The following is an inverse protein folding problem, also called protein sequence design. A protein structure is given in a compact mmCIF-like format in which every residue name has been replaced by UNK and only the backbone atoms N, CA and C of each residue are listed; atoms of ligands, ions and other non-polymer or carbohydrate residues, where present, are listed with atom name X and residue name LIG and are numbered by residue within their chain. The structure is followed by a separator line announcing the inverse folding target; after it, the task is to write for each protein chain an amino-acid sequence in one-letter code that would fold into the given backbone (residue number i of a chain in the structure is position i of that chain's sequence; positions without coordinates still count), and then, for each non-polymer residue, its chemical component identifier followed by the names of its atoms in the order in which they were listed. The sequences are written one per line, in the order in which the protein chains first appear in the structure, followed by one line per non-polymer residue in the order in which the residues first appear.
data_IF_374957542591
#
_entry.id   IF_374957542591
#
_cell.length_a   1.000
_cell.length_b   1.000
_cell.length_c   1.000
_cell.angle_alpha   90.00
_cell.angle_beta   90.00
_cell.angle_gamma   90.00
#
_symmetry.space_group_name_H-M   'P 1'
#
loop_
_entity.id
_entity.type
_entity.pdbx_description
1 polymer ?
#
# COMPACT_ATOMS: atom_id res chain seq x y z
N UNK A 1 -21.22 1.72 9.82
CA UNK A 1 -20.04 2.05 9.70
C UNK A 1 -19.03 1.85 11.25
N UNK A 2 -18.99 0.91 11.33
CA UNK A 2 -17.98 0.37 12.46
C UNK A 2 -16.58 1.13 13.02
N UNK A 3 -16.90 2.07 14.09
CA UNK A 3 -15.25 3.01 14.34
C UNK A 3 -14.58 2.15 14.41
N UNK A 4 -14.49 1.05 15.01
CA UNK A 4 -13.55 0.60 15.38
C UNK A 4 -12.76 -0.26 14.34
N UNK A 5 -13.51 -0.99 13.13
CA UNK A 5 -13.12 -1.69 11.79
C UNK A 5 -12.45 -0.31 10.72
N UNK A 6 -13.14 0.69 11.00
CA UNK A 6 -12.63 1.97 10.18
C UNK A 6 -11.20 2.58 10.83
N UNK A 7 -10.86 2.42 11.93
CA UNK A 7 -9.57 2.31 12.97
C UNK A 7 -8.76 1.17 12.42
N UNK A 8 -9.22 0.13 12.58
CA UNK A 8 -8.24 -1.03 12.20
C UNK A 8 -7.80 -1.00 10.29
N UNK A 9 -8.59 -0.48 9.89
CA UNK A 9 -8.49 -0.57 8.25
C UNK A 9 -7.51 0.58 8.24
N UNK A 10 -7.60 1.86 8.51
CA UNK A 10 -6.62 3.09 9.02
C UNK A 10 -5.26 2.78 9.38
N UNK A 11 -5.02 1.92 10.01
CA UNK A 11 -4.05 1.48 10.67
C UNK A 11 -3.41 0.62 10.07
N UNK A 12 -3.95 -0.31 9.29
CA UNK A 12 -3.31 -1.37 8.00
C UNK A 12 -2.92 -0.48 7.02
N UNK A 13 -3.50 0.73 6.46
CA UNK A 13 -3.49 1.36 5.43
C UNK A 13 -1.54 2.58 5.64
N UNK A 14 -1.77 2.59 7.12
CA UNK A 14 -0.65 3.50 7.46
C UNK A 14 0.58 2.36 7.54
N UNK A 15 0.23 1.25 7.92
CA UNK A 15 1.38 0.19 8.14
C UNK A 15 2.13 -0.02 5.91
N UNK A 16 1.12 -0.12 5.28
CA UNK A 16 1.17 -0.46 3.96
C UNK A 16 2.33 0.54 3.78
N UNK A 17 1.59 1.88 3.32
CA UNK A 17 2.38 3.11 3.34
C UNK A 17 3.88 3.13 3.77
N UNK A 18 4.14 3.00 5.30
CA UNK A 18 5.74 3.23 5.43
C UNK A 18 6.37 1.82 4.84
N UNK A 19 5.50 0.33 4.56
CA UNK A 19 5.98 -0.44 3.99
C UNK A 19 6.75 -0.08 2.51
N UNK A 20 5.67 0.85 1.89
CA UNK A 20 5.83 1.17 0.55
C UNK A 20 7.58 2.10 0.56
N UNK A 21 7.45 3.03 1.21
CA UNK A 21 8.45 3.83 1.46
C UNK A 21 9.78 2.94 1.76
N UNK A 22 9.65 2.06 2.60
CA UNK A 22 10.81 1.09 2.98
C UNK A 22 11.07 0.50 1.24
N UNK A 23 10.37 -0.01 0.96
CA UNK A 23 10.53 -1.21 -0.44
C UNK A 23 10.94 0.13 -1.33
N UNK A 24 10.34 1.26 -1.94
CA UNK A 24 11.02 2.38 -2.63
C UNK A 24 12.35 2.44 -2.63
N UNK A 25 13.13 2.71 -1.24
CA UNK A 25 14.16 2.82 -0.48
C UNK A 25 14.98 1.60 -1.06
N UNK A 26 14.40 0.66 -1.07
CA UNK A 26 15.31 -0.80 -0.91
C UNK A 26 15.58 -0.73 -2.70
N UNK A 27 14.70 -0.43 -3.52
CA UNK A 27 14.92 -0.61 -4.92
C UNK A 27 15.69 1.21 -5.65
N UNK A 28 16.04 1.79 -4.36
CA UNK A 28 15.92 3.24 -5.28
C UNK A 28 17.54 3.12 -4.48
N UNK A 29 18.49 2.37 -3.82
CA UNK A 29 19.08 1.94 -3.08
C UNK A 29 20.84 1.93 -4.31
N UNK A 30 20.51 1.29 -5.12
CA UNK A 30 21.65 0.41 -5.95
C UNK A 30 20.85 1.18 -7.59
N UNK A 31 20.30 2.15 -7.74
CA UNK A 31 19.56 2.61 -8.73
C UNK A 31 20.65 3.76 -9.52
N UNK A 32 19.97 3.28 -10.38
CA UNK A 32 21.53 4.46 -11.73
C UNK A 32 20.07 5.33 -12.60
N UNK A 33 19.18 5.62 -12.50
CA UNK A 33 18.20 6.37 -12.63
C UNK A 33 17.23 5.98 -12.46
N UNK A 34 15.93 7.12 -12.39
CA UNK A 34 14.75 7.07 -11.87
C UNK A 34 13.64 6.07 -12.24
N UNK A 35 13.96 5.56 -13.38
CA UNK A 35 13.15 4.38 -14.49
C UNK A 35 13.54 3.08 -13.83
N UNK A 36 14.90 3.15 -13.24
CA UNK A 36 14.99 1.60 -12.51
C UNK A 36 14.89 1.35 -11.47
N UNK A 37 14.55 2.69 -10.59
CA UNK A 37 13.44 2.49 -9.47
C UNK A 37 12.31 2.29 -9.58
N UNK A 38 12.06 3.84 -10.18
CA UNK A 38 9.86 3.46 -10.40
C UNK A 38 9.66 2.24 -11.06
N UNK A 39 9.86 1.85 -12.04
CA UNK A 39 9.71 0.66 -13.24
C UNK A 39 8.76 -0.56 -12.54
N UNK A 40 10.21 -1.50 -11.44
CA UNK A 40 9.91 -2.68 -10.30
C UNK A 40 8.83 -1.83 -9.27
N UNK A 41 9.43 -0.57 -8.59
CA UNK A 41 8.51 -0.14 -7.97
C UNK A 41 6.77 -0.08 -8.31
N UNK A 42 6.75 0.04 -9.50
CA UNK A 42 5.06 -0.10 -9.25
C UNK A 42 4.57 -1.25 -10.22
N UNK A 43 5.11 -1.98 -10.42
CA UNK A 43 4.78 -3.58 -10.86
C UNK A 43 4.67 -4.14 -9.32
N UNK A 44 5.29 -3.99 -8.59
CA UNK A 44 5.76 -4.77 -6.82
C UNK A 44 4.52 -4.28 -6.03
N UNK A 45 4.14 -2.73 -5.93
CA UNK A 45 3.50 -2.09 -5.13
C UNK A 45 2.10 -1.84 -5.57
N UNK A 46 1.95 -1.52 -7.34
CA UNK A 46 0.78 -1.19 -8.07
C UNK A 46 -0.47 -2.26 -7.31
N UNK A 47 -0.17 -3.47 -7.81
CA UNK A 47 -0.96 -4.47 -7.13
C UNK A 47 -1.36 -4.74 -5.37
N UNK A 48 -0.10 -4.45 -4.87
CA UNK A 48 -0.23 -4.63 -3.38
C UNK A 48 -1.71 -3.47 -3.20
N UNK A 49 -1.25 -2.11 -3.82
CA UNK A 49 -2.53 -1.26 -3.54
C UNK A 49 -3.89 -1.02 -3.75
N UNK A 50 -4.01 -1.70 -4.95
CA UNK A 50 -4.96 -2.01 -5.52
C UNK A 50 -5.81 -3.37 -4.75
N UNK A 51 -5.19 -4.18 -4.57
CA UNK A 51 -6.06 -5.27 -3.72
C UNK A 51 -6.29 -4.74 -2.27
N UNK A 52 -5.20 -4.09 -1.47
CA UNK A 52 -5.21 -3.10 -0.01
C UNK A 52 -6.64 -2.61 -0.34
N UNK A 53 -6.91 -1.86 -1.47
CA UNK A 53 -8.00 -0.80 -1.31
C UNK A 53 -9.22 -1.61 -1.32
N UNK A 54 -9.65 -2.48 -2.36
CA UNK A 54 -10.43 -3.15 -2.81
C UNK A 54 -10.55 -3.91 -1.30
N UNK A 55 -9.83 -5.00 -0.89
CA UNK A 55 -10.41 -5.62 0.80
C UNK A 55 -10.85 -4.42 1.50
N UNK A 56 -10.14 -3.53 1.53
CA UNK A 56 -10.82 -2.50 2.67
C UNK A 56 -12.00 -1.63 2.32
N UNK A 57 -12.03 -1.41 1.35
CA UNK A 57 -13.93 -1.09 0.87
C UNK A 57 -14.73 -2.28 0.93
N UNK A 58 -14.66 -3.13 0.61
CA UNK A 58 -15.16 -4.43 0.86
C UNK A 58 -15.13 -4.79 2.13
N UNK A 59 -14.13 -4.58 3.21
CA UNK A 59 -15.06 -5.07 4.97
C UNK A 59 -15.31 -3.73 5.49
N UNK A 60 -15.35 -2.31 4.91
CA UNK A 60 -16.00 -1.18 5.08
C UNK A 60 -17.61 -1.25 4.91
N UNK A 61 -17.87 -1.79 3.72
CA UNK A 61 -19.11 -2.31 3.50
C UNK A 61 -19.93 -2.68 3.92
N UNK A 62 -19.40 -4.12 4.27
CA UNK A 62 -19.89 -4.97 5.40
C UNK A 62 -20.66 -4.66 6.75
N UNK A 63 -19.97 -3.73 7.12
CA UNK A 63 -19.96 -3.01 8.77
C UNK A 63 -20.43 -1.56 8.32
N UNK A 64 -21.60 -1.43 7.50
CA UNK A 64 -22.57 -0.60 7.63
C UNK A 64 -23.97 -1.53 7.93
#
# INVERSE_FOLDING_TARGET
MNLKSLGLVAIAFAVLAYGTVLVFMAFDRDSHSASDTIRPFIITMGPVWALAIWSGVSLLRRHR
#
